data_IF_965857172825
#
_entry.id   IF_965857172825
#
_cell.length_a   1.000
_cell.length_b   1.000
_cell.length_c   1.000
_cell.angle_alpha   90.00
_cell.angle_beta   90.00
_cell.angle_gamma   90.00
#
_symmetry.space_group_name_H-M   'P 1'
#
loop_
_entity.id
_entity.type
_entity.pdbx_description
1 polymer ?
#
# COMPACT_ATOMS: atom_id res chain seq x y z
N UNK A 1 13.79 2.63 8.86
CA UNK A 1 12.44 2.13 9.08
C UNK A 1 11.79 0.70 9.48
N UNK A 2 11.50 0.40 10.29
CA UNK A 2 11.54 -0.79 11.10
C UNK A 2 10.16 -1.91 10.29
N UNK A 3 10.82 -3.27 9.21
CA UNK A 3 10.28 -3.58 8.39
C UNK A 3 9.07 -4.47 9.35
N UNK A 4 7.49 -4.42 8.77
CA UNK A 4 6.61 -5.27 9.31
C UNK A 4 6.78 -6.47 9.08
N UNK A 5 6.48 -7.65 10.00
CA UNK A 5 6.67 -8.86 10.28
C UNK A 5 5.05 -9.20 9.75
N UNK A 6 4.72 -9.43 8.30
CA UNK A 6 3.26 -10.12 8.53
C UNK A 6 2.89 -11.20 9.28
N UNK A 7 3.78 -12.18 9.21
CA UNK A 7 3.41 -13.57 10.51
C UNK A 7 3.31 -12.68 11.74
N UNK A 8 3.47 -11.57 12.41
CA UNK A 8 3.21 -10.88 13.17
C UNK A 8 1.83 -10.42 13.56
N UNK A 9 0.98 -9.65 12.16
CA UNK A 9 0.13 -9.10 12.11
C UNK A 9 -0.92 -9.98 11.89
N UNK A 10 -0.66 -10.91 11.14
CA UNK A 10 -1.72 -12.40 10.80
C UNK A 10 -2.21 -12.93 12.50
N UNK A 11 -1.03 -13.38 13.05
CA UNK A 11 -1.17 -14.06 14.63
C UNK A 11 -2.26 -12.61 15.35
N UNK A 12 -2.04 -11.70 15.37
CA UNK A 12 -2.84 -10.34 15.70
C UNK A 12 -4.15 -10.58 15.78
N UNK A 13 -4.35 -10.22 14.00
CA UNK A 13 -5.97 -10.54 13.68
C UNK A 13 -6.68 -11.65 14.05
N UNK A 14 -6.00 -13.28 13.90
CA UNK A 14 -6.51 -14.35 14.52
C UNK A 14 -7.05 -14.31 15.75
N UNK A 15 -5.81 -14.01 16.37
CA UNK A 15 -6.23 -13.85 18.12
C UNK A 15 -6.92 -13.01 18.51
N UNK A 16 -7.61 -11.94 17.78
CA UNK A 16 -8.32 -11.19 17.98
C UNK A 16 -10.03 -11.50 18.04
N UNK A 17 -9.79 -12.80 16.95
CA UNK A 17 -11.90 -13.43 16.56
C UNK A 17 -11.88 -14.47 17.75
N UNK A 18 -10.82 -14.98 18.28
CA UNK A 18 -10.84 -16.08 18.73
C UNK A 18 -11.04 -15.82 20.23
N UNK A 19 -10.47 -15.01 20.87
CA UNK A 19 -10.91 -14.69 22.57
C UNK A 19 -9.74 -13.18 23.09
N UNK A 20 -10.54 -12.66 23.61
CA UNK A 20 -9.29 -11.24 24.65
C UNK A 20 -8.00 -12.29 25.44
N UNK A 21 -7.97 -13.48 25.95
CA UNK A 21 -7.08 -14.16 25.95
C UNK A 21 -5.97 -14.74 25.41
N UNK A 22 -5.91 -14.96 24.32
CA UNK A 22 -5.74 -15.52 23.40
C UNK A 22 -4.96 -13.98 22.64
N UNK A 23 -5.16 -12.88 22.29
CA UNK A 23 -4.67 -11.65 22.04
C UNK A 23 -3.14 -11.33 23.12
N UNK A 24 -3.82 -11.66 24.31
CA UNK A 24 -2.80 -10.61 25.78
C UNK A 24 -1.37 -12.12 25.33
N UNK A 25 -1.50 -13.22 25.16
CA UNK A 25 -0.70 -14.32 24.50
C UNK A 25 0.18 -14.28 23.48
N UNK A 26 -0.54 -13.93 22.58
CA UNK A 26 0.13 -13.29 20.81
C UNK A 26 1.12 -11.79 21.42
N UNK A 27 0.94 -10.87 22.06
CA UNK A 27 0.88 -9.79 22.31
C UNK A 27 2.90 -9.86 23.05
N UNK A 28 2.37 -11.24 24.15
CA UNK A 28 3.44 -11.33 24.92
C UNK A 28 4.72 -12.20 24.22
N UNK A 29 4.23 -13.19 23.39
CA UNK A 29 5.18 -13.73 22.88
C UNK A 29 5.85 -13.13 21.14
N UNK A 30 4.94 -12.26 20.82
CA UNK A 30 6.21 -11.57 19.23
C UNK A 30 6.21 -9.95 19.99
N UNK A 31 5.96 -9.60 20.75
CA UNK A 31 6.24 -8.20 21.42
C UNK A 31 5.75 -7.09 20.08
N UNK A 32 4.73 -7.52 19.41
CA UNK A 32 4.80 -6.66 18.36
C UNK A 32 5.10 -5.16 18.59
N UNK A 33 5.46 -4.35 17.39
CA UNK A 33 6.15 -3.09 16.80
C UNK A 33 4.41 -2.56 17.12
N UNK A 34 4.37 -0.87 17.51
CA UNK A 34 3.28 0.17 16.91
C UNK A 34 2.76 -0.44 15.68
N UNK A 35 3.49 0.01 15.02
CA UNK A 35 3.35 -0.55 13.04
C UNK A 35 2.52 -1.95 13.39
N UNK A 36 3.02 -3.07 13.38
CA UNK A 36 2.51 -4.06 13.29
C UNK A 36 1.03 -4.43 13.81
N UNK A 37 0.90 -3.38 14.69
CA UNK A 37 -0.51 -2.91 15.73
C UNK A 37 -1.54 -2.68 14.81
N UNK A 38 -0.82 -1.65 14.24
CA UNK A 38 -1.71 -0.11 13.30
C UNK A 38 -2.03 -1.58 12.37
N UNK A 39 -1.06 -2.35 11.50
CA UNK A 39 -1.62 -2.61 10.26
C UNK A 39 -2.36 -3.82 10.76
N UNK A 40 -2.30 -4.86 11.86
CA UNK A 40 -3.49 -5.42 12.24
C UNK A 40 -4.76 -5.04 12.97
N UNK A 41 -4.72 -3.90 13.48
CA UNK A 41 -6.03 -2.97 13.64
C UNK A 41 -6.86 -2.63 12.58
N UNK A 42 -5.81 -2.12 11.15
CA UNK A 42 -6.08 -1.88 9.54
C UNK A 42 -7.23 -3.01 9.05
N UNK A 43 -6.41 -3.91 9.06
CA UNK A 43 -6.71 -5.12 8.64
C UNK A 43 -8.29 -5.93 8.89
N UNK A 44 -8.02 -5.71 10.80
CA UNK A 44 -9.05 -5.70 11.17
C UNK A 44 -10.59 -4.87 10.81
N UNK A 45 -10.33 -4.14 10.67
CA UNK A 45 -11.45 -3.00 10.05
C UNK A 45 -11.42 -3.00 8.62
N UNK A 46 -10.95 -3.37 7.92
CA UNK A 46 -11.23 -3.01 6.72
C UNK A 46 -11.93 -4.89 6.56
N UNK A 47 -11.60 -5.96 6.90
CA UNK A 47 -12.41 -7.23 7.01
C UNK A 47 -13.85 -6.97 7.85
N UNK A 48 -14.06 -6.29 8.82
CA UNK A 48 -15.19 -5.56 9.34
C UNK A 48 -16.34 -5.06 8.35
N UNK A 49 -15.63 -3.87 7.87
CA UNK A 49 -16.19 -3.32 6.67
C UNK A 49 -16.83 -3.95 5.55
N UNK A 50 -16.03 -4.97 5.01
CA UNK A 50 -16.48 -5.52 3.81
C UNK A 50 -17.69 -7.04 3.99
N UNK A 51 -17.42 -7.20 5.20
CA UNK A 51 -18.23 -8.42 6.12
C UNK A 51 -20.09 -6.96 6.52
N UNK A 52 -19.40 -5.89 6.90
CA UNK A 52 -21.05 -4.90 6.66
C UNK A 52 -21.48 -4.53 5.48
N UNK A 53 -20.26 -4.20 4.41
CA UNK A 53 -20.95 -4.20 3.21
C UNK A 53 -22.16 -5.47 2.63
N UNK A 54 -21.20 -6.66 2.94
CA UNK A 54 -22.09 -7.54 2.32
C UNK A 54 -23.77 -7.54 3.12
N UNK A 55 -23.33 -7.74 4.34
CA UNK A 55 -24.82 -7.56 5.19
C UNK A 55 -26.01 -6.29 4.89
N UNK A 56 -25.25 -5.90 3.69
CA UNK A 56 -25.94 -4.66 3.27
C UNK A 56 -25.98 -3.55 4.68
N UNK A 57 -25.50 -3.67 5.67
CA UNK A 57 -25.53 -2.29 7.13
C UNK A 57 -24.82 -1.11 6.07
N UNK A 58 -23.90 -0.93 5.24
CA UNK A 58 -23.70 -0.05 5.17
C UNK A 58 -23.31 0.03 3.43
N UNK A 59 -23.20 0.85 2.65
CA UNK A 59 -22.74 1.30 1.19
C UNK A 59 -21.65 0.71 0.78
N UNK A 60 -21.59 0.01 -0.28
CA UNK A 60 -20.20 -0.69 -0.81
C UNK A 60 -19.76 0.67 -1.19
N UNK A 61 -17.95 0.88 -0.83
CA UNK A 61 -17.42 1.73 -1.56
C UNK A 61 -17.62 1.82 -2.69
N UNK A 62 -17.99 2.52 -3.61
CA UNK A 62 -18.29 2.97 -5.25
C UNK A 62 -16.98 3.98 -5.57
N UNK A 63 -17.09 3.88 -6.47
CA UNK A 63 -16.31 5.21 -7.09
C UNK A 63 -16.89 6.68 -6.98
N UNK A 64 -18.70 6.46 -6.55
CA UNK A 64 -19.06 7.37 -5.62
C UNK A 64 -18.93 8.26 -4.90
N UNK A 65 -18.55 7.06 -3.89
CA UNK A 65 -17.61 7.62 -2.77
C UNK A 65 -16.17 8.34 -2.23
N UNK A 66 -16.06 8.53 -3.51
CA UNK A 66 -14.75 9.51 -3.70
C UNK A 66 -14.47 10.32 -3.05
N UNK A 67 -13.78 10.80 -2.54
CA UNK A 67 -13.43 12.33 -2.17
C UNK A 67 -13.36 12.94 -3.60
N UNK A 68 -13.53 14.31 -3.78
CA UNK A 68 -13.22 14.99 -4.85
C UNK A 68 -11.27 15.12 -5.27
N UNK A 69 -10.73 14.72 -4.39
CA UNK A 69 -9.39 14.35 -4.96
C UNK A 69 -8.89 13.14 -5.44
N UNK A 70 -9.32 11.93 -4.95
CA UNK A 70 -9.57 11.14 -5.57
C UNK A 70 -10.04 10.73 -6.84
N UNK A 71 -11.11 11.23 -6.77
CA UNK A 71 -11.22 11.08 -8.44
C UNK A 71 -10.90 12.02 -9.68
N UNK A 72 -10.06 12.77 -8.92
CA UNK A 72 -9.19 13.54 -9.83
C UNK A 72 -7.93 12.58 -9.73
N UNK A 73 -7.44 12.27 -8.77
CA UNK A 73 -6.60 10.97 -9.11
C UNK A 73 -6.40 10.29 -10.13
N UNK A 74 -7.68 9.04 -9.80
CA UNK A 74 -8.11 8.30 -10.61
C UNK A 74 -8.31 8.75 -12.58
N UNK A 75 -9.12 10.14 -12.70
CA UNK A 75 -8.97 10.57 -13.59
C UNK A 75 -7.50 10.77 -14.37
N UNK A 76 -6.95 11.28 -13.66
CA UNK A 76 -5.17 12.06 -13.99
C UNK A 76 -4.58 10.23 -14.71
N UNK A 77 -4.31 9.54 -13.99
CA UNK A 77 -4.36 7.95 -14.00
C UNK A 77 -4.95 7.63 -15.03
N UNK A 78 -5.99 7.69 -15.44
CA UNK A 78 -6.55 7.04 -16.35
C UNK A 78 -5.88 7.96 -17.92
N UNK A 79 -6.20 9.43 -17.65
CA UNK A 79 -6.04 9.93 -18.76
C UNK A 79 -4.59 9.76 -19.32
N UNK A 80 -3.91 9.59 -18.69
CA UNK A 80 -2.11 9.01 -18.69
C UNK A 80 -1.99 7.90 -19.25
N UNK A 81 -3.00 7.17 -18.89
CA UNK A 81 -3.09 5.35 -19.19
C UNK A 81 -3.78 5.33 -20.78
N UNK A 82 -4.83 5.96 -21.09
CA UNK A 82 -4.99 5.99 -22.15
C UNK A 82 -4.75 7.11 -22.98
N UNK A 83 -3.53 7.70 -23.12
CA UNK A 83 -2.75 8.48 -23.72
C UNK A 83 -1.54 7.47 -24.31
N UNK A 84 -1.07 6.77 -23.73
CA UNK A 84 -0.47 5.25 -24.02
C UNK A 84 -1.60 4.15 -24.46
N UNK A 85 -2.34 4.09 -23.94
CA UNK A 85 -3.26 2.57 -24.36
C UNK A 85 -4.27 2.86 -25.86
N UNK A 86 -4.36 4.15 -26.36
CA UNK A 86 -4.82 3.64 -27.73
C UNK A 86 -4.10 3.02 -28.55
N UNK A 87 -5.54 1.90 -28.89
CA UNK A 87 -4.86 0.61 -30.43
C UNK A 87 -5.31 1.14 -31.66
N UNK A 88 -4.35 1.58 -32.25
CA UNK A 88 -4.10 1.93 -33.48
C UNK A 88 -4.38 0.54 -34.49
N UNK A 89 -3.86 -0.54 -33.66
CA UNK A 89 -4.34 -1.65 -34.05
C UNK A 89 -4.35 -3.09 -32.62
N UNK A 90 -5.60 -3.27 -32.62
CA UNK A 90 -5.97 -4.69 -31.65
C UNK A 90 -4.89 -5.67 -31.98
N UNK A 91 -4.63 -6.34 -30.46
CA UNK A 91 -4.13 -7.75 -30.78
C UNK A 91 -2.34 -7.79 -30.66
N UNK A 92 -1.82 -6.42 -28.98
CA UNK A 92 -0.85 -6.54 -28.65
C UNK A 92 -0.66 -7.35 -27.11
N UNK A 93 0.76 -8.41 -26.96
CA UNK A 93 -0.05 -9.49 -25.84
C UNK A 93 0.53 -8.56 -24.63
N UNK A 94 0.49 -8.41 -23.71
CA UNK A 94 0.73 -7.82 -22.43
C UNK A 94 2.48 -7.57 -22.11
N UNK A 95 2.79 -8.70 -22.77
CA UNK A 95 4.42 -8.77 -22.58
C UNK A 95 5.22 -7.66 -23.52
N UNK A 96 4.04 -7.27 -24.43
CA UNK A 96 4.83 -6.03 -25.39
C UNK A 96 3.98 -4.91 -24.72
N UNK A 97 2.63 -4.72 -24.04
CA UNK A 97 1.82 -3.52 -23.78
C UNK A 97 3.05 -2.86 -22.27
N UNK A 98 4.08 -4.07 -21.68
CA UNK A 98 4.63 -3.29 -20.73
C UNK A 98 5.87 -2.91 -20.97
N UNK A 99 6.12 -3.17 -22.52
CA UNK A 99 7.48 -2.40 -22.73
C UNK A 99 6.99 -1.19 -23.71
N UNK A 100 5.84 -0.66 -23.92
CA UNK A 100 5.11 0.45 -24.27
C UNK A 100 4.90 1.79 -23.21
N UNK A 101 4.57 1.24 -21.97
CA UNK A 101 4.31 2.25 -21.03
C UNK A 101 6.19 2.82 -20.43
N UNK A 102 6.17 3.84 -20.82
CA UNK A 102 7.69 4.40 -20.08
C UNK A 102 8.14 4.50 -18.38
N UNK A 103 9.07 4.26 -18.24
CA UNK A 103 8.94 4.15 -16.63
C UNK A 103 9.00 5.15 -16.05
N UNK A 104 9.07 6.35 -16.77
CA UNK A 104 8.12 7.77 -16.12
C UNK A 104 6.65 7.82 -15.54
N UNK A 105 6.54 7.15 -16.58
CA UNK A 105 4.90 7.16 -17.09
C UNK A 105 4.38 6.31 -15.83
N UNK A 106 5.32 4.92 -15.96
CA UNK A 106 4.25 4.47 -14.76
C UNK A 106 5.04 4.98 -13.15
N UNK A 107 5.98 5.47 -13.51
CA UNK A 107 6.03 6.33 -12.12
C UNK A 107 5.26 7.45 -11.82
N UNK A 108 4.57 8.17 -12.68
CA UNK A 108 4.25 8.84 -12.72
C UNK A 108 2.37 8.78 -12.16
N UNK A 109 2.01 8.21 -12.54
CA UNK A 109 0.59 7.53 -12.09
C UNK A 109 0.88 6.58 -10.82
N UNK A 110 1.91 6.11 -10.14
CA UNK A 110 2.13 5.65 -9.27
C UNK A 110 2.06 6.76 -8.30
N UNK A 111 2.64 8.03 -8.38
CA UNK A 111 3.02 8.70 -7.56
C UNK A 111 1.84 9.33 -7.08
N UNK A 112 0.64 9.30 -8.33
CA UNK A 112 -0.65 9.98 -8.24
C UNK A 112 -1.29 8.92 -7.47
N UNK A 113 -1.46 7.83 -7.50
CA UNK A 113 -2.44 6.49 -6.63
C UNK A 113 -1.84 6.64 -5.45
N UNK A 114 -0.79 7.03 -4.89
CA UNK A 114 -0.25 6.96 -3.74
C UNK A 114 -0.49 8.34 -3.05
N UNK A 115 -0.35 9.76 -3.53
CA UNK A 115 -0.52 10.60 -3.32
C UNK A 115 -2.73 10.86 -2.75
N UNK A 116 -2.91 10.03 -3.38
CA UNK A 116 -4.97 9.71 -3.32
C UNK A 116 -4.96 8.11 -2.38
N UNK A 117 -3.86 7.87 -1.85
CA UNK A 117 -4.17 7.33 -0.84
C UNK A 117 -4.56 5.67 -1.25
N UNK A 118 -4.28 5.30 -2.83
CA UNK A 118 -5.03 3.97 -3.46
C UNK A 118 -3.95 3.00 -3.22
N UNK A 119 -2.75 4.06 -3.14
CA UNK A 119 -1.50 2.90 -2.95
C UNK A 119 -0.68 3.25 -1.59
N UNK A 120 -0.18 2.26 -1.12
CA UNK A 120 1.35 3.11 -0.08
C UNK A 120 2.28 3.70 -0.56
N UNK A 121 2.55 4.28 -0.15
CA UNK A 121 3.81 5.53 -0.49
C UNK A 121 4.95 4.83 -0.08
N UNK A 122 5.59 4.37 -1.44
CA UNK A 122 7.23 3.34 -1.42
C UNK A 122 8.18 4.01 -0.94
N UNK A 123 8.34 3.80 0.74
CA UNK A 123 9.46 4.45 1.57
C UNK A 123 10.49 4.10 1.28
N UNK A 124 11.45 4.04 0.23
CA UNK A 124 12.51 3.27 -0.18
C UNK A 124 13.89 4.30 -0.90
N UNK A 125 12.94 4.96 -0.95
CA UNK A 125 14.03 6.42 -2.05
C UNK A 125 14.73 7.42 -0.79
N UNK A 126 14.66 7.32 0.55
CA UNK A 126 15.04 8.39 1.27
C UNK A 126 17.01 7.63 1.81
N UNK A 127 17.01 6.14 1.97
CA UNK A 127 18.56 5.80 2.18
C UNK A 127 19.73 5.60 1.07
N UNK A 128 19.23 6.31 0.01
CA UNK A 128 20.51 6.63 -1.00
C UNK A 128 21.81 7.81 -0.91
N UNK A 129 21.78 8.36 0.13
CA UNK A 129 22.06 10.02 0.16
C UNK A 129 23.00 9.59 1.57
N UNK A 130 23.65 8.77 2.39
CA UNK A 130 23.85 8.70 3.53
C UNK A 130 24.60 7.93 3.89
N UNK A 131 25.55 7.28 2.89
CA UNK A 131 26.44 6.50 3.09
C UNK A 131 27.61 7.36 3.08
N UNK A 132 28.23 8.28 4.26
CA UNK A 132 29.66 8.65 4.28
C UNK A 132 31.04 7.97 3.57
N UNK A 133 31.92 8.68 3.79
CA UNK A 133 32.76 8.76 5.06
C UNK A 133 33.17 9.77 5.33
N UNK A 134 32.97 10.32 7.11
CA UNK A 134 33.95 11.23 7.87
C UNK A 134 35.33 10.46 8.00
N UNK A 135 36.49 11.45 7.41
CA UNK A 135 37.74 10.83 7.25
C UNK A 135 38.26 11.64 8.33
N UNK A 136 38.43 11.41 9.76
CA UNK A 136 39.41 11.38 10.79
C UNK A 136 39.78 10.63 11.88
N UNK A 137 41.19 10.19 11.43
CA UNK A 137 41.89 9.89 12.83
C UNK A 137 43.20 9.58 12.49
N UNK A 138 43.96 10.04 12.46
CA UNK A 138 45.45 10.15 13.14
C UNK A 138 46.24 9.13 13.01
N UNK A 139 47.38 9.66 12.95
CA UNK A 139 48.59 9.09 13.47
C UNK A 139 49.64 9.17 13.22
N UNK A 140 50.44 9.86 13.19
CA UNK A 140 52.05 9.63 13.51
C UNK A 140 52.52 11.06 13.96
#
# INVERSE_FOLDING_TARGET
MTEIRNEVVLALVSASEAAKRELGTVVDVYEPTLDEQRAAAKMLMDESVEGLEDAGVIKQHSVLNLRRPQLAALAMAYAVAVQWWMPRESQRSLGDMLKIIPAEEAQNIRTILEWSGFIPADTTTAESLSDEPDQSTDSD
#
